data_IF_028992858919
#
_entry.id   IF_028992858919
#
_cell.length_a   1.000
_cell.length_b   1.000
_cell.length_c   1.000
_cell.angle_alpha   90.00
_cell.angle_beta   90.00
_cell.angle_gamma   90.00
#
_symmetry.space_group_name_H-M   'P 1'
#
loop_
_entity.id
_entity.type
_entity.pdbx_description
1 polymer ?
#
# COMPACT_ATOMS: atom_id res chain seq x y z
N UNK A 1 1.00 -10.78 14.78
CA UNK A 1 0.69 -10.31 13.29
C UNK A 1 1.89 -9.67 12.25
N UNK A 2 1.96 -9.75 11.39
CA UNK A 2 3.14 -9.27 10.75
C UNK A 2 3.05 -8.64 9.37
N UNK A 3 3.83 -7.36 9.18
CA UNK A 3 3.69 -7.06 7.73
C UNK A 3 4.92 -6.36 7.28
N UNK A 4 5.01 -6.81 5.73
CA UNK A 4 6.54 -6.50 4.53
C UNK A 4 6.25 -5.53 4.26
N UNK A 5 7.85 -4.60 3.74
CA UNK A 5 7.72 -3.87 2.80
C UNK A 5 9.14 -4.39 2.11
N UNK A 6 9.21 -4.25 0.65
CA UNK A 6 10.14 -4.20 -0.40
C UNK A 6 10.41 -3.09 -0.83
N UNK A 7 11.74 -2.72 -1.07
CA UNK A 7 12.56 -1.74 -2.11
C UNK A 7 13.71 -1.39 -1.68
N UNK A 8 14.22 -0.58 -3.05
CA UNK A 8 15.55 -0.77 -3.14
C UNK A 8 16.24 0.59 -1.89
N UNK A 9 17.94 0.86 -1.55
CA UNK A 9 18.21 1.30 -0.83
C UNK A 9 19.21 1.90 -2.05
N UNK A 10 19.17 2.84 -2.50
CA UNK A 10 19.33 3.88 -3.72
C UNK A 10 21.10 4.54 -3.25
N UNK A 11 20.84 4.58 -2.12
CA UNK A 11 22.56 4.92 -1.11
C UNK A 11 23.81 4.08 -1.23
N UNK A 12 23.20 2.63 -0.59
CA UNK A 12 24.02 1.32 -0.71
C UNK A 12 23.47 0.49 -2.06
N UNK A 13 23.20 0.87 -3.05
CA UNK A 13 22.32 0.07 -4.58
C UNK A 13 22.34 -0.78 -3.94
N UNK A 14 21.44 -1.43 -2.59
CA UNK A 14 21.02 -2.69 -2.55
C UNK A 14 19.44 -2.52 -2.47
N UNK A 15 18.76 -4.27 -2.52
CA UNK A 15 17.22 -4.47 -2.13
C UNK A 15 17.01 -4.41 -0.88
N UNK A 16 16.31 -4.37 -0.15
CA UNK A 16 15.87 -4.25 1.74
C UNK A 16 14.37 -4.97 1.34
N UNK A 17 14.46 -5.88 2.55
CA UNK A 17 13.30 -6.28 2.90
C UNK A 17 12.65 -5.87 4.48
N UNK A 18 11.69 -4.96 4.76
CA UNK A 18 11.63 -4.37 6.49
C UNK A 18 10.76 -5.62 6.57
N UNK A 19 10.29 -6.18 7.82
CA UNK A 19 9.11 -6.96 8.10
C UNK A 19 9.14 -6.23 9.59
N UNK A 20 7.55 -5.64 9.99
CA UNK A 20 7.43 -5.27 11.20
C UNK A 20 6.39 -6.25 12.12
N UNK A 21 6.77 -6.58 13.23
CA UNK A 21 6.00 -7.94 13.93
C UNK A 21 5.21 -7.51 15.44
N UNK A 22 4.16 -7.38 14.69
CA UNK A 22 3.63 -7.15 16.54
C UNK A 22 3.04 -8.43 17.18
N UNK A 23 3.27 -8.47 18.51
CA UNK A 23 3.05 -9.21 19.43
C UNK A 23 1.53 -8.80 20.41
N UNK A 24 0.46 -10.07 19.70
CA UNK A 24 -0.86 -9.50 20.15
C UNK A 24 -0.63 -10.28 22.22
N UNK A 25 -0.91 -8.88 22.70
CA UNK A 25 -0.99 -9.43 24.54
C UNK A 25 -2.73 -9.38 24.37
N UNK A 26 -2.71 -9.72 26.05
CA UNK A 26 -4.23 -9.73 26.57
C UNK A 26 -4.97 -8.01 25.93
N UNK A 27 -4.03 -7.35 26.42
CA UNK A 27 -4.80 -5.84 25.85
C UNK A 27 -4.90 -5.35 24.34
N UNK A 28 -4.49 -6.17 23.54
CA UNK A 28 -4.52 -5.94 22.12
C UNK A 28 -2.79 -5.94 21.79
N UNK A 29 -3.01 -5.02 20.55
CA UNK A 29 -1.63 -4.88 19.80
C UNK A 29 -1.17 -3.54 20.18
N UNK A 30 -1.74 -2.79 20.72
CA UNK A 30 -1.69 -1.37 21.46
C UNK A 30 -0.52 -0.39 22.67
N UNK A 31 -0.13 -1.56 23.10
CA UNK A 31 0.59 -1.29 23.98
C UNK A 31 2.19 -1.95 23.72
N UNK A 32 2.19 -2.92 22.90
CA UNK A 32 4.28 -3.26 23.21
C UNK A 32 4.77 -2.44 21.65
N UNK A 33 5.64 -1.94 21.33
CA UNK A 33 6.16 -1.33 20.47
C UNK A 33 6.49 -2.76 19.48
N UNK A 34 6.28 -2.51 18.11
CA UNK A 34 6.65 -4.11 17.26
C UNK A 34 8.27 -4.01 17.07
N UNK A 35 8.45 -5.77 16.97
CA UNK A 35 9.56 -5.68 16.40
C UNK A 35 10.16 -5.45 14.84
N UNK A 36 11.12 -4.79 15.13
CA UNK A 36 11.18 -4.54 13.25
C UNK A 36 12.51 -5.51 12.82
N UNK A 37 12.77 -5.84 11.56
CA UNK A 37 14.27 -6.26 11.13
C UNK A 37 14.08 -6.50 9.72
N UNK A 38 15.67 -6.18 9.51
CA UNK A 38 15.51 -5.61 8.10
C UNK A 38 16.36 -7.00 7.46
N UNK A 39 16.14 -7.11 5.99
CA UNK A 39 16.59 -8.29 5.36
C UNK A 39 17.59 -7.33 3.87
N UNK A 40 18.94 -7.28 4.42
CA UNK A 40 19.70 -6.41 2.99
C UNK A 40 20.32 -7.49 1.98
N UNK A 41 20.01 -7.80 0.75
CA UNK A 41 19.91 -8.73 -0.01
C UNK A 41 21.81 -8.91 -0.16
N UNK A 42 22.35 -7.23 -0.09
CA UNK A 42 24.09 -7.71 0.05
C UNK A 42 24.80 -8.74 1.49
N UNK A 43 23.78 -8.43 2.18
CA UNK A 43 23.93 -9.37 3.58
C UNK A 43 23.68 -10.95 3.92
N UNK A 44 22.88 -10.87 2.87
CA UNK A 44 22.07 -12.27 2.86
C UNK A 44 21.12 -13.01 3.98
N UNK A 45 21.35 -11.87 5.24
CA UNK A 45 20.72 -11.92 6.22
C UNK A 45 19.41 -10.97 7.26
N UNK A 46 18.83 -11.58 8.14
CA UNK A 46 17.98 -10.50 9.26
C UNK A 46 18.67 -10.13 10.04
N UNK A 47 18.40 -8.52 10.12
CA UNK A 47 19.10 -7.95 11.62
C UNK A 47 17.93 -7.34 11.93
N UNK A 48 17.83 -7.11 13.50
CA UNK A 48 16.92 -6.14 14.01
C UNK A 48 17.19 -5.10 14.38
N UNK A 49 16.20 -3.95 14.05
CA UNK A 49 16.35 -2.73 14.71
C UNK A 49 15.85 -2.52 15.60
N UNK A 50 16.75 -1.89 16.46
CA UNK A 50 16.45 -1.79 18.49
C UNK A 50 15.83 -0.52 18.43
N UNK A 51 15.66 -0.18 17.70
CA UNK A 51 14.89 1.62 17.71
C UNK A 51 13.74 1.95 16.87
N UNK A 52 12.95 1.94 16.68
CA UNK A 52 12.13 2.19 15.21
C UNK A 52 11.41 3.10 15.32
N UNK A 53 11.09 3.73 16.88
CA UNK A 53 9.87 4.78 16.74
C UNK A 53 8.68 5.06 16.06
N UNK A 54 8.24 3.83 15.90
CA UNK A 54 6.96 3.52 15.52
C UNK A 54 6.29 3.39 16.09
N UNK A 55 4.99 4.98 16.27
CA UNK A 55 3.95 4.88 17.02
C UNK A 55 2.19 4.11 16.60
N UNK A 56 2.25 4.33 15.64
CA UNK A 56 1.27 3.72 14.63
C UNK A 56 0.79 1.89 14.13
N UNK A 57 -0.10 1.56 14.25
CA UNK A 57 -0.26 0.08 13.92
C UNK A 57 -0.53 -0.03 12.28
N UNK A 58 0.81 -0.88 12.18
CA UNK A 58 0.63 -1.38 10.44
C UNK A 58 0.22 -2.64 10.45
N UNK A 59 -1.73 -2.95 10.12
CA UNK A 59 -2.65 -3.63 9.88
C UNK A 59 -1.85 -4.71 8.91
N UNK A 60 -2.13 -6.15 9.46
CA UNK A 60 -2.20 -7.33 9.08
C UNK A 60 -2.71 -7.31 7.36
N UNK A 61 -1.61 -7.40 6.31
CA UNK A 61 -2.11 -7.26 5.16
C UNK A 61 -2.40 -5.93 4.42
N UNK A 62 -1.92 -4.83 5.23
CA UNK A 62 -2.12 -3.43 4.95
C UNK A 62 -1.32 -3.58 3.07
N UNK A 63 -2.25 -3.65 2.44
CA UNK A 63 -0.93 -2.93 1.26
C UNK A 63 -0.41 -2.46 0.73
N UNK A 64 1.21 -2.88 0.46
CA UNK A 64 2.35 -2.08 0.15
C UNK A 64 2.49 -0.89 -0.96
N UNK A 65 3.10 0.18 -0.91
CA UNK A 65 3.57 0.36 -1.78
C UNK A 65 4.97 0.95 -1.87
N UNK A 66 6.16 1.19 -3.28
CA UNK A 66 7.41 1.67 -2.89
C UNK A 66 7.25 2.48 -3.87
N UNK A 67 7.64 4.02 -3.43
CA UNK A 67 7.84 5.26 -4.12
C UNK A 67 8.83 5.78 -3.07
N UNK A 68 9.72 6.96 -3.80
CA UNK A 68 10.37 7.97 -3.22
C UNK A 68 11.63 7.41 -2.36
N UNK A 69 11.80 6.37 -2.69
CA UNK A 69 12.53 5.24 -1.74
C UNK A 69 12.29 5.19 -0.55
N UNK A 70 11.05 5.09 -0.21
CA UNK A 70 10.06 4.33 1.26
C UNK A 70 9.45 3.72 0.28
N UNK A 71 8.96 2.24 1.53
CA UNK A 71 7.88 1.70 1.27
C UNK A 71 6.34 2.21 2.22
N UNK A 72 5.53 2.39 1.75
CA UNK A 72 4.74 2.99 2.51
C UNK A 72 2.98 2.14 2.76
N UNK A 73 1.94 1.95 3.54
CA UNK A 73 1.31 1.55 4.25
C UNK A 73 0.21 2.14 4.70
N UNK A 74 -1.02 1.70 4.61
CA UNK A 74 -2.00 2.33 5.44
C UNK A 74 -1.78 1.85 6.86
N UNK A 75 -1.62 2.36 7.90
CA UNK A 75 -1.63 2.71 9.15
C UNK A 75 -2.85 3.75 10.08
N UNK A 76 -2.98 3.26 11.32
CA UNK A 76 -3.82 4.00 12.13
C UNK A 76 -3.02 4.18 13.66
N UNK A 77 -3.42 5.05 13.94
CA UNK A 77 -2.86 5.65 15.50
C UNK A 77 -3.35 4.88 16.59
N UNK A 78 -2.21 4.17 17.38
CA UNK A 78 -2.88 3.84 18.87
C UNK A 78 -4.07 4.42 19.34
N UNK A 79 -5.14 3.28 20.14
CA UNK A 79 -6.54 3.97 21.07
C UNK A 79 -5.40 4.45 21.84
N UNK A 80 -5.54 5.67 22.53
CA UNK A 80 -5.63 6.72 23.47
C UNK A 80 -6.39 7.19 24.48
N UNK A 81 -6.95 6.92 25.55
CA UNK A 81 -8.10 7.29 26.21
C UNK A 81 -9.05 8.05 25.51
N UNK A 82 -9.74 7.45 25.11
CA UNK A 82 -11.25 8.12 24.47
C UNK A 82 -11.51 8.35 23.18
N UNK A 83 -9.89 8.34 22.48
CA UNK A 83 -9.83 9.13 21.37
C UNK A 83 -10.55 7.71 19.99
N UNK A 84 -10.68 8.35 19.23
CA UNK A 84 -11.13 7.75 17.41
C UNK A 84 -9.66 7.26 17.24
N UNK A 85 -9.45 6.36 16.67
CA UNK A 85 -8.13 5.59 15.81
C UNK A 85 -8.27 6.43 14.38
N UNK A 86 -7.10 7.54 14.27
CA UNK A 86 -7.37 8.35 13.07
C UNK A 86 -6.28 6.88 12.10
N UNK A 87 -6.88 6.96 10.55
CA UNK A 87 -5.77 6.42 9.38
C UNK A 87 -4.86 7.71 9.56
N UNK A 88 -3.34 7.25 8.75
CA UNK A 88 -2.43 7.70 8.49
C UNK A 88 -1.67 6.94 7.52
N UNK A 89 -0.78 7.58 7.00
CA UNK A 89 0.26 6.46 6.27
C UNK A 89 1.64 6.50 7.18
N UNK A 90 2.10 5.30 7.12
CA UNK A 90 3.36 4.89 7.40
C UNK A 90 4.54 4.84 6.57
N UNK A 91 5.50 5.33 6.60
CA UNK A 91 6.72 5.01 5.44
C UNK A 91 8.07 4.58 6.21
N UNK A 92 8.10 3.90 5.46
CA UNK A 92 10.23 3.52 5.86
C UNK A 92 11.29 3.24 4.69
N UNK A 93 12.07 4.23 4.78
CA UNK A 93 13.08 4.95 3.83
C UNK A 93 13.73 3.80 3.91
N UNK A 94 14.36 3.16 2.98
CA UNK A 94 15.17 2.20 2.51
C UNK A 94 16.75 2.68 2.53
N UNK A 95 16.89 3.73 2.43
CA UNK A 95 17.97 4.51 2.63
C UNK A 95 18.70 5.02 4.30
N UNK A 96 17.67 5.44 4.82
CA UNK A 96 18.21 6.01 6.46
C UNK A 96 17.94 4.96 7.27
N UNK A 97 17.08 4.32 6.62
CA UNK A 97 16.34 3.12 7.79
C UNK A 97 15.50 3.44 9.29
N UNK A 98 14.86 4.35 8.76
CA UNK A 98 14.05 5.01 9.28
C UNK A 98 12.21 5.33 9.05
N UNK A 99 11.53 4.88 10.26
CA UNK A 99 9.91 5.26 9.82
C UNK A 99 9.62 6.52 10.23
N UNK A 100 8.53 6.98 9.10
CA UNK A 100 7.73 8.41 9.05
C UNK A 100 6.65 8.49 8.83
N UNK A 101 6.17 9.16 9.41
CA UNK A 101 4.58 9.40 9.58
C UNK A 101 4.40 10.46 8.11
N UNK A 102 2.94 10.25 7.26
CA UNK A 102 2.66 10.76 6.08
C UNK A 102 0.92 11.05 6.62
N UNK A 103 1.11 12.12 6.34
CA UNK A 103 -0.44 12.66 7.18
C UNK A 103 -1.02 12.44 5.93
N UNK A 104 -2.65 12.46 6.13
CA UNK A 104 -3.54 12.29 5.58
C UNK A 104 -4.20 13.25 5.65
N UNK A 105 -5.24 13.80 4.59
CA UNK A 105 -6.49 14.82 4.91
C UNK A 105 -7.10 14.45 5.59
N UNK A 106 -7.88 15.55 6.58
CA UNK A 106 -8.91 15.26 7.64
C UNK A 106 -9.71 14.23 7.30
N UNK A 107 -10.48 14.36 5.82
CA UNK A 107 -11.84 13.72 5.86
C UNK A 107 -11.59 12.17 5.09
N UNK A 108 -10.13 12.37 5.19
CA UNK A 108 -9.29 10.87 4.94
C UNK A 108 -9.28 10.04 6.14
N UNK A 109 -8.36 11.22 7.19
CA UNK A 109 -7.42 10.53 8.37
C UNK A 109 -8.88 9.78 9.34
N UNK A 110 -10.20 10.79 9.36
CA UNK A 110 -11.79 10.13 10.18
C UNK A 110 -11.70 8.93 9.25
N UNK A 111 -11.91 8.39 8.14
CA UNK A 111 -12.20 7.18 7.80
C UNK A 111 -11.18 5.88 8.73
N UNK A 112 -12.23 4.74 8.30
CA UNK A 112 -11.57 3.34 9.28
C UNK A 112 -10.49 3.13 7.95
N UNK A 113 -9.48 3.10 8.64
CA UNK A 113 -8.38 2.20 7.50
C UNK A 113 -8.73 1.12 6.62
N UNK A 114 -9.55 0.35 7.39
CA UNK A 114 -9.97 -0.89 6.21
C UNK A 114 -10.83 -0.48 4.88
N UNK A 115 -11.07 0.59 4.58
CA UNK A 115 -11.39 1.37 4.18
C UNK A 115 -10.75 2.63 2.95
N UNK A 116 -9.43 2.19 3.30
CA UNK A 116 -8.53 3.16 2.53
C UNK A 116 -7.69 1.97 1.76
N UNK A 117 -6.95 2.05 0.39
CA UNK A 117 -6.23 2.00 -0.04
C UNK A 117 -5.09 2.19 -0.79
N UNK A 118 -3.33 2.47 -0.47
CA UNK A 118 -2.67 2.96 -1.30
C UNK A 118 -2.00 2.35 -2.21
N UNK A 119 -2.06 3.39 -3.40
CA UNK A 119 -1.38 2.97 -4.32
C UNK A 119 -0.65 3.84 -4.86
N UNK A 120 0.33 3.68 -6.24
CA UNK A 120 1.20 4.71 -7.06
C UNK A 120 0.14 5.17 -8.32
N UNK A 121 -0.45 6.48 -8.75
CA UNK A 121 -0.95 6.75 -9.44
C UNK A 121 0.03 7.78 -10.48
N UNK A 122 1.01 7.52 -11.34
CA UNK A 122 1.96 7.70 -12.62
C UNK A 122 3.29 7.96 -11.28
N UNK A 123 3.48 9.17 -11.25
CA UNK A 123 4.88 9.32 -10.17
C UNK A 123 4.95 9.70 -8.75
N UNK A 124 3.44 9.87 -8.41
CA UNK A 124 2.88 10.45 -7.54
C UNK A 124 2.25 9.18 -5.88
N UNK A 125 2.09 9.07 -4.73
CA UNK A 125 1.27 8.65 -3.75
C UNK A 125 0.00 8.56 -4.14
N UNK A 126 -1.12 7.78 -3.72
CA UNK A 126 -2.61 7.88 -4.17
C UNK A 126 -3.26 6.88 -3.03
N UNK A 127 -3.94 7.42 -2.60
CA UNK A 127 -5.38 6.99 -1.91
C UNK A 127 -6.22 6.73 -2.39
N UNK A 128 -7.35 5.43 -2.70
CA UNK A 128 -8.41 4.87 -3.02
C UNK A 128 -9.33 5.04 -1.49
N UNK A 129 -9.96 5.31 -1.57
CA UNK A 129 -11.12 5.35 -0.01
C UNK A 129 -11.86 5.07 -0.71
N UNK A 130 -12.84 3.87 -0.43
CA UNK A 130 -14.01 3.33 -0.27
C UNK A 130 -15.33 3.53 0.29
N UNK A 131 -16.27 4.27 -0.57
CA UNK A 131 -17.34 4.77 -0.13
C UNK A 131 -17.72 4.23 0.01
N UNK A 132 -18.96 3.77 1.09
CA UNK A 132 -19.80 2.56 1.37
C UNK A 132 -20.81 3.27 2.05
N UNK A 133 -22.56 3.99 1.20
CA UNK A 133 -23.23 4.04 2.15
C UNK A 133 -24.19 3.73 1.87
N UNK A 134 -25.80 3.65 2.17
CA UNK A 134 -26.48 3.19 2.42
C UNK A 134 -27.12 3.02 0.65
N UNK A 135 -27.40 4.50 0.10
CA UNK A 135 -27.30 4.65 -1.30
C UNK A 135 -26.67 4.20 -2.16
N UNK A 136 -25.10 4.49 -1.72
CA UNK A 136 -24.03 4.75 -3.29
C UNK A 136 -23.04 3.70 -2.44
N UNK A 137 -22.48 3.03 -3.40
CA UNK A 137 -20.86 2.09 -3.19
C UNK A 137 -19.93 3.18 -4.27
N UNK A 138 -18.92 3.15 -3.70
CA UNK A 138 -18.13 3.79 -4.72
C UNK A 138 -16.29 3.89 -4.14
N UNK A 139 -15.50 4.77 -5.12
CA UNK A 139 -14.29 5.04 -4.95
C UNK A 139 -14.07 6.35 -5.04
N UNK A 140 -13.24 7.02 -3.94
CA UNK A 140 -12.48 8.57 -4.24
C UNK A 140 -11.25 8.27 -4.44
N UNK A 141 -10.36 8.86 -5.56
CA UNK A 141 -9.26 8.90 -5.38
C UNK A 141 -8.44 9.88 -5.32
N UNK A 142 -7.77 9.93 -4.52
CA UNK A 142 -7.00 11.23 -3.89
C UNK A 142 -5.73 11.05 -4.60
N UNK A 143 -4.77 11.93 -4.77
CA UNK A 143 -3.14 12.14 -4.98
C UNK A 143 -2.31 13.36 -4.21
N UNK A 144 -1.12 12.21 -3.84
CA UNK A 144 -0.41 13.61 -3.04
C UNK A 144 0.28 14.14 -4.13
N UNK A 145 0.06 15.63 -5.07
CA UNK A 145 0.75 16.64 -6.00
C UNK A 145 2.52 15.97 -5.49
N UNK A 146 2.65 16.77 -4.07
CA UNK A 146 3.93 16.83 -3.09
C UNK A 146 4.36 16.12 -2.40
N UNK A 147 5.42 15.58 -2.22
CA UNK A 147 5.32 14.19 -1.89
C UNK A 147 5.64 14.92 -0.27
N UNK A 148 4.85 13.98 0.82
CA UNK A 148 5.36 14.36 2.13
C UNK A 148 4.53 15.71 1.91
N UNK A 149 3.49 16.74 1.77
CA UNK A 149 2.78 17.87 2.07
C UNK A 149 1.32 17.70 2.05
N UNK A 150 0.91 17.26 3.43
CA UNK A 150 -0.51 17.09 3.43
C UNK A 150 -1.63 18.11 2.69
N UNK A 151 -1.26 19.56 2.26
CA UNK A 151 -1.96 20.41 1.44
C UNK A 151 -1.66 20.22 0.19
N UNK A 152 -1.27 19.46 -0.13
CA UNK A 152 -1.47 19.33 -1.78
C UNK A 152 -1.65 17.25 -2.20
N UNK A 153 -2.37 17.36 -1.43
CA UNK A 153 -3.35 16.01 -1.30
C UNK A 153 -4.21 16.65 -2.43
N UNK A 154 -4.40 16.02 -3.33
CA UNK A 154 -5.96 16.68 -4.41
C UNK A 154 -6.88 14.84 -4.33
N UNK A 155 -8.27 15.70 -4.53
CA UNK A 155 -9.46 14.61 -4.77
C UNK A 155 -9.13 14.68 -6.94
N UNK A 156 -8.78 13.53 -7.40
CA UNK A 156 -8.65 13.44 -8.59
C UNK A 156 -9.86 13.08 -9.73
N UNK A 157 -10.51 12.24 -8.99
CA UNK A 157 -11.86 11.57 -9.26
C UNK A 157 -12.63 10.70 -8.49
N UNK A 158 -13.67 10.74 -8.74
CA UNK A 158 -14.69 9.46 -7.97
C UNK A 158 -15.61 8.57 -8.63
N UNK A 159 -15.21 7.26 -8.58
CA UNK A 159 -15.79 6.46 -8.89
C UNK A 159 -17.08 5.74 -8.32
N UNK A 160 -18.39 5.89 -9.02
CA UNK A 160 -19.82 5.52 -8.42
C UNK A 160 -20.18 4.35 -9.20
N UNK A 161 -20.80 3.20 -8.01
CA UNK A 161 -21.13 1.96 -8.41
C UNK A 161 -22.38 1.69 -7.99
N UNK A 162 -22.93 2.42 -8.63
CA UNK A 162 -24.78 2.42 -8.95
C UNK A 162 -25.12 0.62 -9.30
N UNK A 163 -24.17 -0.14 -9.80
CA UNK A 163 -24.76 -1.46 -10.18
C UNK A 163 -24.15 -2.52 -8.79
N UNK A 164 -23.62 -1.92 -7.49
CA UNK A 164 -23.00 -2.41 -6.71
C UNK A 164 -22.29 -3.81 -6.92
N UNK A 165 -21.53 -3.59 -7.94
CA UNK A 165 -20.88 -4.65 -8.82
C UNK A 165 -19.14 -4.62 -9.10
N UNK A 166 -18.46 -3.76 -8.28
CA UNK A 166 -16.80 -2.88 -8.12
C UNK A 166 -16.30 -3.73 -7.05
N UNK A 167 -15.86 -4.79 -7.09
CA UNK A 167 -15.03 -5.16 -6.02
C UNK A 167 -13.70 -3.79 -5.91
N UNK A 168 -12.52 -4.79 -5.21
CA UNK A 168 -11.59 -3.64 -4.83
C UNK A 168 -11.14 -3.03 -6.00
N UNK A 169 -10.16 -2.56 -5.81
CA UNK A 169 -9.29 -1.63 -6.69
C UNK A 169 -7.78 -2.22 -6.84
N UNK A 170 -7.30 -3.10 -7.47
CA UNK A 170 -6.36 -3.88 -7.39
C UNK A 170 -4.76 -2.53 -8.03
N UNK A 171 -5.11 -1.64 -9.17
CA UNK A 171 -3.53 -1.01 -9.27
C UNK A 171 -3.97 -0.84 -10.54
N UNK A 172 -2.82 -0.48 -10.78
CA UNK A 172 -3.39 1.27 -12.15
C UNK A 172 -2.19 0.37 -13.44
N UNK A 173 -2.79 0.41 -14.87
CA UNK A 173 -1.96 0.33 -15.90
C UNK A 173 -0.99 1.71 -16.60
N UNK A 174 -0.52 1.09 -17.06
CA UNK A 174 0.92 2.31 -17.57
C UNK A 174 0.39 3.49 -18.07
N UNK A 175 -0.86 3.66 -18.94
CA UNK A 175 -1.78 4.42 -19.05
C UNK A 175 -2.76 4.84 -18.54
N UNK A 176 -2.76 4.75 -17.06
CA UNK A 176 -3.22 5.53 -15.95
C UNK A 176 -4.80 4.92 -16.04
N UNK A 177 -5.09 3.63 -16.83
CA UNK A 177 -6.57 2.80 -16.17
C UNK A 177 -6.57 2.35 -15.19
N UNK A 178 -7.78 2.26 -14.27
CA UNK A 178 -7.75 1.64 -13.21
C UNK A 178 -7.75 0.29 -13.36
N UNK A 179 -7.09 -0.27 -12.92
CA UNK A 179 -7.67 -2.14 -12.50
C UNK A 179 -8.69 -2.69 -11.33
N UNK A 180 -9.28 -2.76 -11.64
CA UNK A 180 -10.51 -3.17 -10.62
C UNK A 180 -10.96 -4.70 -10.64
N UNK A 181 -11.61 -5.20 -9.75
CA UNK A 181 -12.19 -6.51 -10.02
C UNK A 181 -14.02 -6.28 -10.19
N UNK A 182 -14.93 -6.86 -11.01
CA UNK A 182 -16.11 -6.47 -11.01
C UNK A 182 -16.84 -8.08 -11.38
N UNK A 183 -17.68 -8.17 -10.59
CA UNK A 183 -18.18 -9.62 -10.55
C UNK A 183 -17.40 -10.68 -11.03
N UNK A 184 -16.58 -10.77 -10.10
CA UNK A 184 -14.84 -12.19 -10.42
C UNK A 184 -14.28 -12.16 -11.58
N UNK A 185 -14.55 -10.58 -12.75
CA UNK A 185 -14.16 -10.22 -13.56
C UNK A 185 -12.62 -9.08 -13.17
N UNK A 186 -11.32 -9.13 -13.73
CA UNK A 186 -10.68 -8.07 -13.36
C UNK A 186 -10.61 -7.55 -14.56
N UNK A 187 -11.32 -6.24 -14.31
CA UNK A 187 -11.88 -5.23 -15.80
C UNK A 187 -10.86 -4.03 -15.62
N UNK A 188 -10.57 -3.21 -17.01
CA UNK A 188 -9.84 -1.63 -16.52
C UNK A 188 -10.33 -1.12 -16.88
N UNK A 189 -10.65 0.53 -16.25
CA UNK A 189 -11.49 1.22 -15.71
C UNK A 189 -10.70 2.82 -16.61
N UNK A 190 -11.52 2.78 -17.49
CA UNK A 190 -10.81 4.47 -18.28
C UNK A 190 -11.56 6.02 -17.14
N UNK A 191 -10.74 6.57 -16.45
CA UNK A 191 -11.12 7.45 -15.69
C UNK A 191 -11.39 8.90 -16.64
N UNK A 192 -11.33 9.10 -17.88
CA UNK A 192 -11.71 9.76 -19.06
C UNK A 192 -12.84 9.73 -19.22
N UNK A 193 -12.81 8.43 -20.20
CA UNK A 193 -14.11 8.05 -20.92
C UNK A 193 -15.18 7.33 -20.11
N UNK A 194 -14.74 6.87 -18.49
CA UNK A 194 -15.32 6.60 -17.56
C UNK A 194 -16.17 4.83 -18.26
N UNK A 195 -15.22 4.77 -19.48
CA UNK A 195 -15.62 3.08 -19.87
C UNK A 195 -14.67 1.94 -19.28
N UNK A 196 -15.67 0.71 -19.31
CA UNK A 196 -14.96 -0.51 -18.33
C UNK A 196 -14.78 -1.40 -19.64
N UNK A 197 -13.63 -2.04 -19.56
CA UNK A 197 -13.12 -3.11 -20.54
C UNK A 197 -12.86 -4.11 -19.85
N UNK A 198 -13.33 -5.48 -19.92
CA UNK A 198 -13.03 -6.91 -19.46
C UNK A 198 -11.46 -7.30 -19.99
N UNK A 199 -11.06 -7.51 -19.29
CA UNK A 199 -9.43 -8.48 -19.31
C UNK A 199 -9.12 -9.54 -19.58
N UNK A 200 -10.71 -10.85 -19.56
CA UNK A 200 -10.98 -11.41 -19.46
C UNK A 200 -10.20 -12.58 -18.48
N UNK A 201 -9.54 -11.96 -17.26
CA UNK A 201 -8.98 -12.57 -15.98
C UNK A 201 -9.73 -12.39 -15.26
N UNK A 202 -10.03 -13.98 -14.13
CA UNK A 202 -10.68 -14.39 -13.28
C UNK A 202 -10.29 -13.97 -12.33
N UNK A 203 -11.25 -13.47 -11.15
CA UNK A 203 -9.80 -12.59 -9.88
C UNK A 203 -10.62 -13.78 -8.63
N UNK A 204 -9.83 -14.99 -8.71
CA UNK A 204 -10.04 -16.11 -8.30
C UNK A 204 -9.29 -17.88 -8.39
N UNK A 205 -8.17 -17.60 -9.62
CA UNK A 205 -7.19 -18.45 -9.47
C UNK A 205 -5.55 -17.56 -9.55
N UNK A 206 -5.35 -18.58 -8.52
CA UNK A 206 -4.06 -18.24 -8.01
C UNK A 206 -3.01 -17.98 -9.18
N UNK A 207 -2.63 -16.42 -9.56
CA UNK A 207 -1.40 -16.01 -10.52
C UNK A 207 -0.60 -17.22 -10.60
N UNK A 208 0.08 -18.02 -11.52
CA UNK A 208 1.03 -18.45 -11.48
C UNK A 208 1.82 -17.22 -12.45
N UNK A 209 2.55 -16.34 -11.52
CA UNK A 209 3.51 -15.81 -12.30
C UNK A 209 4.63 -16.79 -12.00
N UNK A 210 5.20 -17.50 -13.55
CA UNK A 210 6.38 -17.98 -13.21
C UNK A 210 6.98 -16.59 -13.72
N UNK A 211 8.14 -16.86 -13.03
CA UNK A 211 9.19 -15.52 -12.88
C UNK A 211 10.02 -16.93 -13.89
N UNK A 212 10.76 -16.02 -15.03
CA UNK A 212 11.66 -16.62 -15.90
C UNK A 212 13.00 -16.22 -15.40
N UNK A 213 14.09 -16.64 -14.72
CA UNK A 213 14.88 -16.08 -14.74
C UNK A 213 16.21 -16.33 -15.46
N UNK A 214 16.59 -15.07 -15.99
CA UNK A 214 17.25 -15.31 -16.90
C UNK A 214 19.57 -15.83 -16.74
N UNK A 215 19.21 -16.67 -16.28
CA UNK A 215 20.31 -17.47 -15.75
C UNK A 215 20.57 -19.14 -16.49
N UNK A 216 20.63 -18.79 -18.20
CA UNK A 216 21.26 -20.27 -18.40
C UNK A 216 21.25 -19.82 -20.01
N UNK A 217 21.55 -18.77 -20.58
CA UNK A 217 22.38 -18.36 -22.19
C UNK A 217 23.72 -18.00 -21.87
N UNK A 218 24.59 -18.35 -21.22
CA UNK A 218 25.74 -18.51 -21.17
C UNK A 218 27.14 -18.89 -20.95
N UNK A 219 26.50 -20.72 -21.43
CA UNK A 219 27.44 -21.42 -21.36
C UNK A 219 27.08 -22.04 -22.29
N UNK A 220 27.44 -21.80 -24.00
CA UNK A 220 27.16 -22.10 -25.01
C UNK A 220 27.98 -21.44 -26.08
N UNK A 221 28.85 -20.83 -25.90
CA UNK A 221 30.42 -20.49 -26.23
C UNK A 221 31.26 -20.93 -25.26
N UNK A 222 31.72 -21.89 -25.32
CA UNK A 222 33.21 -22.29 -25.39
C UNK A 222 33.40 -23.58 -25.72
#
# INVERSE_FOLDING_TARGET
MHSIGFGFDSINHDCKVVRVTYVEDDDGFDIVPPEVELYALSRGCWQSISYCGLQSIIPKRSPQVYINGAVHWIAYDRKTNGSFRRSLIVSFNMCDELFRQVFLPDSLAAQRWTNLKINVFGESLCVMHHVCSSANKGYDMWVMEKYGVVESWTKLFAIIDYQQSLGPVIGFRKNSEVLLERSENLVSYDLKTKETKNLGLWVGRKLKVKVKTRKQEMEALW
#
